data_IF_328764587324
#
_entry.id   IF_328764587324
#
_cell.length_a   1.000
_cell.length_b   1.000
_cell.length_c   1.000
_cell.angle_alpha   90.00
_cell.angle_beta   90.00
_cell.angle_gamma   90.00
#
_symmetry.space_group_name_H-M   'P 1'
#
loop_
_entity.id
_entity.type
_entity.pdbx_description
1 polymer ?
#
# COMPACT_ATOMS: atom_id res chain seq x y z
N UNK A 1 30.59 35.82 36.03
CA UNK A 1 31.10 33.95 36.49
C UNK A 1 31.05 33.04 35.33
N UNK A 2 32.29 32.79 35.10
CA UNK A 2 32.64 31.52 33.90
C UNK A 2 31.82 30.36 35.01
N UNK A 3 31.72 29.27 34.56
CA UNK A 3 32.43 27.82 33.88
C UNK A 3 32.28 27.18 32.91
N UNK A 4 33.17 26.72 31.91
CA UNK A 4 32.72 25.52 31.28
C UNK A 4 32.86 24.04 31.81
N UNK A 5 32.75 23.36 31.28
CA UNK A 5 33.16 22.00 31.93
C UNK A 5 32.68 21.05 30.34
N UNK A 6 33.64 21.16 29.72
CA UNK A 6 33.21 19.97 28.64
C UNK A 6 34.66 19.27 28.78
N UNK A 7 34.73 17.65 29.10
CA UNK A 7 35.43 16.33 28.93
C UNK A 7 35.28 15.07 29.13
N UNK A 8 35.28 14.17 28.84
CA UNK A 8 35.85 13.84 28.28
C UNK A 8 35.62 12.38 26.95
N UNK A 9 35.89 11.95 25.49
CA UNK A 9 36.08 10.44 24.93
C UNK A 9 37.23 9.77 26.07
N UNK A 10 36.95 8.90 26.67
CA UNK A 10 37.54 7.53 26.89
C UNK A 10 37.72 6.16 25.81
N UNK A 11 38.74 6.41 24.68
CA UNK A 11 39.39 5.49 24.31
C UNK A 11 40.18 4.08 25.28
N UNK A 12 39.85 3.30 25.11
CA UNK A 12 40.36 1.72 25.37
C UNK A 12 40.83 1.00 24.66
N UNK A 13 42.49 1.61 24.39
CA UNK A 13 43.17 0.58 23.39
C UNK A 13 43.68 -0.35 24.04
N UNK A 14 43.25 -1.96 23.99
CA UNK A 14 44.54 -3.05 24.87
C UNK A 14 44.58 -4.11 23.66
N UNK A 15 45.96 -4.70 23.86
CA UNK A 15 46.83 -4.75 22.39
C UNK A 15 46.42 -6.36 21.93
N UNK A 16 47.17 -6.39 20.50
CA UNK A 16 47.11 -7.66 19.67
C UNK A 16 48.28 -8.03 20.59
N UNK A 17 47.66 -9.87 20.75
CA UNK A 17 48.71 -10.91 20.62
C UNK A 17 48.56 -11.33 19.19
N UNK A 18 50.00 -11.73 18.83
CA UNK A 18 50.03 -12.69 17.94
C UNK A 18 50.41 -14.34 18.43
N UNK A 19 50.18 -15.44 17.66
CA UNK A 19 50.84 -16.78 16.74
C UNK A 19 49.53 -17.60 17.12
N UNK A 20 49.67 -18.33 16.13
CA UNK A 20 50.47 -19.17 15.20
C UNK A 20 49.73 -20.41 13.87
N UNK A 21 50.21 -19.90 13.17
CA UNK A 21 49.61 -21.18 12.19
C UNK A 21 49.95 -22.64 12.07
N UNK A 22 48.94 -23.01 11.88
CA UNK A 22 48.92 -24.89 11.66
C UNK A 22 48.15 -25.34 11.08
N UNK A 23 48.14 -26.29 9.90
CA UNK A 23 47.48 -27.06 9.23
C UNK A 23 47.76 -27.80 8.30
N UNK A 24 47.77 -29.25 8.24
CA UNK A 24 46.19 -29.98 8.17
C UNK A 24 46.87 -31.58 8.72
N UNK A 25 46.00 -32.57 8.20
CA UNK A 25 45.20 -32.96 6.91
C UNK A 25 43.97 -33.24 7.32
N UNK A 26 43.15 -33.62 5.67
CA UNK A 26 42.39 -33.81 5.50
C UNK A 26 41.24 -35.18 5.96
N UNK A 27 40.48 -35.37 6.37
CA UNK A 27 39.36 -36.44 6.49
C UNK A 27 37.91 -36.28 5.72
N UNK A 28 37.80 -36.91 4.78
CA UNK A 28 36.96 -37.25 4.17
C UNK A 28 35.91 -37.90 4.81
N UNK A 29 34.69 -36.63 5.10
CA UNK A 29 33.69 -37.88 5.64
C UNK A 29 32.14 -37.10 4.17
N UNK A 30 32.21 -38.38 3.90
CA UNK A 30 30.65 -39.00 2.97
C UNK A 30 29.12 -38.25 3.88
N UNK A 31 29.13 -37.40 3.45
CA UNK A 31 27.51 -37.25 3.64
C UNK A 31 26.47 -36.81 2.38
N UNK A 32 26.38 -37.91 1.96
CA UNK A 32 25.24 -37.71 1.30
C UNK A 32 23.84 -36.62 1.76
N UNK A 33 23.98 -35.20 1.74
CA UNK A 33 22.83 -35.00 2.03
C UNK A 33 21.80 -34.54 0.66
N UNK A 34 20.82 -34.16 0.69
CA UNK A 34 19.86 -34.48 -0.75
C UNK A 34 20.43 -32.99 -1.79
N UNK A 35 20.98 -32.81 -3.07
CA UNK A 35 21.12 -31.64 -3.01
C UNK A 35 20.06 -30.40 -3.71
N UNK A 36 20.23 -29.64 -2.72
CA UNK A 36 19.31 -28.45 -2.96
C UNK A 36 19.40 -28.00 -4.51
N UNK A 37 18.94 -28.62 -5.17
CA UNK A 37 18.17 -27.84 -6.51
C UNK A 37 18.38 -26.49 -6.12
N UNK A 38 18.79 -25.31 -6.87
CA UNK A 38 18.62 -23.83 -6.77
C UNK A 38 17.00 -23.92 -7.52
N UNK A 39 16.31 -23.57 -6.16
CA UNK A 39 15.13 -22.62 -6.47
C UNK A 39 15.58 -21.71 -7.81
N UNK A 40 14.60 -21.89 -8.73
CA UNK A 40 14.43 -20.49 -9.66
C UNK A 40 14.56 -19.49 -9.40
N UNK A 41 14.73 -18.39 -9.59
CA UNK A 41 14.51 -17.21 -9.47
C UNK A 41 12.95 -17.16 -9.39
N UNK A 42 12.03 -16.83 -8.55
CA UNK A 42 10.84 -16.23 -8.44
C UNK A 42 10.54 -15.19 -9.22
N UNK A 43 9.86 -15.48 -11.28
CA UNK A 43 9.67 -14.25 -11.59
C UNK A 43 8.75 -13.34 -11.31
N UNK A 44 9.44 -12.50 -10.89
CA UNK A 44 8.88 -11.24 -10.66
C UNK A 44 7.64 -10.94 -11.85
N UNK A 45 6.43 -11.08 -11.74
CA UNK A 45 5.62 -10.91 -12.59
C UNK A 45 5.47 -9.55 -13.63
N UNK A 46 6.39 -9.76 -14.69
CA UNK A 46 6.00 -8.53 -15.80
C UNK A 46 4.95 -7.41 -15.75
N UNK A 47 5.34 -6.11 -15.75
CA UNK A 47 4.29 -5.26 -14.87
C UNK A 47 2.68 -5.47 -16.02
N UNK A 48 1.32 -6.00 -15.15
CA UNK A 48 0.49 -5.85 -15.81
C UNK A 48 0.24 -5.19 -17.00
N UNK A 49 -0.20 -5.43 -17.96
CA UNK A 49 -1.05 -4.35 -19.44
C UNK A 49 -1.75 -3.41 -18.70
N UNK A 50 -1.82 -1.91 -19.19
CA UNK A 50 -2.50 -1.22 -18.53
C UNK A 50 -4.16 -1.52 -19.05
N UNK A 51 -4.55 -1.24 -17.90
CA UNK A 51 -6.66 -1.44 -18.01
C UNK A 51 -6.85 -0.36 -19.32
N UNK A 52 -7.74 -1.38 -20.22
CA UNK A 52 -8.58 -0.83 -21.51
C UNK A 52 -8.97 0.48 -21.03
N UNK A 53 -9.25 1.72 -21.75
CA UNK A 53 -10.33 2.36 -21.65
C UNK A 53 -11.80 2.08 -21.30
N UNK A 54 -12.11 0.71 -21.95
CA UNK A 54 -13.05 -0.06 -21.83
C UNK A 54 -13.54 -0.51 -20.75
N UNK A 55 -12.07 -0.94 -20.10
CA UNK A 55 -12.79 -1.57 -18.31
C UNK A 55 -12.87 -0.40 -17.25
N UNK A 56 -12.04 0.55 -17.76
CA UNK A 56 -12.51 1.61 -17.25
C UNK A 56 -13.90 2.33 -16.71
N UNK A 57 -14.30 2.41 -18.02
CA UNK A 57 -15.91 2.84 -18.52
C UNK A 57 -16.48 2.11 -18.04
N UNK A 58 -16.50 0.28 -17.73
CA UNK A 58 -17.10 -0.38 -17.61
C UNK A 58 -17.34 -0.65 -15.77
N UNK A 59 -16.20 0.23 -15.09
CA UNK A 59 -16.36 0.05 -13.76
C UNK A 59 -17.56 1.52 -13.11
N UNK A 60 -17.11 1.96 -14.11
CA UNK A 60 -18.01 3.42 -13.68
C UNK A 60 -19.44 3.29 -13.83
N UNK A 61 -19.63 2.57 -15.14
CA UNK A 61 -21.28 2.21 -15.43
C UNK A 61 -22.04 1.50 -14.43
N UNK A 62 -21.38 0.38 -13.91
CA UNK A 62 -21.16 -0.60 -12.92
C UNK A 62 -22.02 0.31 -11.89
N UNK A 63 -20.22 0.51 -11.31
CA UNK A 63 -21.01 2.10 -10.36
C UNK A 63 -22.37 2.66 -10.21
N UNK A 64 -22.63 3.47 -11.54
CA UNK A 64 -23.60 4.08 -11.79
C UNK A 64 -25.21 3.08 -11.79
N UNK A 65 -25.18 1.86 -12.28
CA UNK A 65 -26.42 1.21 -12.23
C UNK A 65 -26.43 0.55 -10.75
N UNK A 66 -25.56 0.77 -9.70
CA UNK A 66 -25.98 -0.02 -8.31
C UNK A 66 -27.31 1.08 -7.71
N UNK A 67 -27.70 0.22 -7.31
CA UNK A 67 -29.04 1.04 -6.16
C UNK A 67 -28.47 0.91 -4.84
N UNK A 68 -27.96 0.45 -4.23
CA UNK A 68 -27.24 0.88 -2.92
C UNK A 68 -25.83 1.08 -3.13
N UNK A 69 -25.65 2.23 -2.08
CA UNK A 69 -24.02 2.22 -1.95
C UNK A 69 -23.08 0.94 -1.16
N UNK A 70 -23.37 0.16 -0.56
CA UNK A 70 -23.23 -1.00 0.07
C UNK A 70 -22.98 -2.15 -1.41
N UNK A 71 -23.85 -2.31 -2.53
CA UNK A 71 -23.47 -3.00 -3.13
C UNK A 71 -22.28 -2.76 -4.26
N UNK A 72 -22.72 -1.26 -4.82
CA UNK A 72 -22.16 -0.44 -5.77
C UNK A 72 -20.47 -0.62 -4.93
N UNK A 73 -20.03 -0.21 -3.86
CA UNK A 73 -18.78 -0.09 -3.12
C UNK A 73 -18.41 -1.80 -3.40
N UNK A 74 -19.27 -2.63 -2.71
CA UNK A 74 -18.13 -3.86 -2.95
C UNK A 74 -18.09 -4.32 -3.76
N UNK A 75 -19.04 -4.27 -5.23
CA UNK A 75 -19.02 -4.85 -6.69
C UNK A 75 -17.57 -3.93 -7.35
N UNK A 76 -17.22 -2.51 -6.94
CA UNK A 76 -16.22 -1.59 -6.84
C UNK A 76 -14.70 -1.77 -6.64
N UNK A 77 -14.70 -2.88 -5.38
CA UNK A 77 -13.75 -3.45 -4.42
C UNK A 77 -12.80 -4.69 -5.03
N UNK A 78 -14.29 -5.16 -5.73
CA UNK A 78 -14.00 -6.88 -6.55
C UNK A 78 -13.45 -5.99 -7.48
N UNK A 79 -13.87 -5.61 -8.75
CA UNK A 79 -13.28 -5.07 -10.13
C UNK A 79 -12.17 -4.46 -10.00
N UNK A 80 -11.88 -3.62 -8.95
CA UNK A 80 -10.22 -3.10 -8.96
C UNK A 80 -9.49 -3.72 -8.51
N UNK A 81 -9.85 -5.34 -7.56
CA UNK A 81 -8.50 -5.66 -7.13
C UNK A 81 -8.17 -6.80 -7.96
N UNK A 82 -9.47 -7.03 -9.34
CA UNK A 82 -9.07 -7.55 -10.36
C UNK A 82 -8.58 -7.08 -11.37
N UNK A 83 -9.05 -6.04 -11.64
CA UNK A 83 -8.02 -4.99 -12.88
C UNK A 83 -6.38 -4.52 -12.67
N UNK A 84 -6.11 -4.20 -11.03
CA UNK A 84 -4.95 -3.65 -10.93
C UNK A 84 -4.26 -4.22 -10.29
N UNK A 85 -4.49 -5.79 -10.14
CA UNK A 85 -3.95 -7.15 -9.16
C UNK A 85 -3.15 -6.46 -8.11
N UNK A 86 -4.65 -5.68 -7.00
CA UNK A 86 -3.97 -5.38 -5.55
C UNK A 86 -4.55 -6.59 -4.51
N UNK A 87 -4.06 -6.98 -3.58
CA UNK A 87 -4.47 -7.88 -2.83
C UNK A 87 -5.62 -7.76 -2.28
N UNK A 88 -6.13 -5.92 -1.87
CA UNK A 88 -7.39 -5.62 -1.09
C UNK A 88 -7.70 -4.43 -1.59
N UNK A 89 -9.15 -4.02 -1.62
CA UNK A 89 -9.54 -2.54 -2.10
C UNK A 89 -10.75 -2.38 -1.28
N UNK A 90 -10.79 -1.36 -0.47
CA UNK A 90 -12.10 -0.61 0.32
C UNK A 90 -12.63 0.99 -0.22
N UNK A 91 -13.50 0.95 -0.24
CA UNK A 91 -14.09 2.19 -0.25
C UNK A 91 -14.60 2.58 0.94
N UNK A 92 -13.85 3.48 1.46
CA UNK A 92 -13.76 4.59 2.49
C UNK A 92 -14.84 5.97 2.52
N UNK A 93 -16.07 6.02 3.08
CA UNK A 93 -16.61 7.30 2.48
C UNK A 93 -16.88 8.13 4.42
N UNK A 94 -17.10 9.79 3.81
CA UNK A 94 -16.81 10.71 5.41
C UNK A 94 -18.05 11.38 5.25
N UNK A 95 -18.90 11.10 6.53
CA UNK A 95 -19.59 12.00 6.73
C UNK A 95 -19.03 13.33 7.54
N UNK A 96 -18.75 14.25 6.63
CA UNK A 96 -17.99 15.36 7.19
C UNK A 96 -18.91 15.98 8.05
N UNK A 97 -20.08 16.35 8.18
CA UNK A 97 -20.20 16.88 9.72
C UNK A 97 -20.08 16.48 10.90
N UNK A 98 -20.12 15.04 10.78
CA UNK A 98 -19.86 14.26 11.95
C UNK A 98 -18.19 14.05 11.81
N UNK A 99 -17.28 13.93 11.53
CA UNK A 99 -16.08 13.51 10.75
C UNK A 99 -15.66 12.27 10.77
N UNK A 100 -16.87 11.26 10.52
CA UNK A 100 -16.81 9.89 11.25
C UNK A 100 -16.28 9.31 9.43
N UNK A 101 -15.49 8.01 9.71
CA UNK A 101 -15.56 7.43 8.08
C UNK A 101 -16.48 6.13 8.44
N UNK A 102 -16.77 5.71 7.11
CA UNK A 102 -17.28 4.25 7.09
C UNK A 102 -16.79 3.84 6.20
N UNK A 103 -17.31 2.06 5.93
CA UNK A 103 -16.80 0.98 4.72
C UNK A 103 -18.31 0.44 4.90
N UNK A 104 -18.51 -0.20 3.79
CA UNK A 104 -19.78 -1.24 3.53
C UNK A 104 -19.80 -2.11 4.95
N UNK A 105 -18.90 -2.39 5.83
CA UNK A 105 -19.44 -3.02 6.58
C UNK A 105 -19.61 -2.20 8.51
N UNK A 106 -19.09 -0.73 7.89
CA UNK A 106 -19.59 -0.78 9.52
C UNK A 106 -18.72 1.26 9.66
N UNK A 107 -18.72 1.46 10.64
CA UNK A 107 -17.65 2.41 10.97
C UNK A 107 -16.36 2.10 11.14
N UNK A 108 -15.42 2.81 10.86
CA UNK A 108 -14.12 2.80 10.90
C UNK A 108 -13.67 3.72 11.77
N UNK A 109 -12.66 3.27 13.13
CA UNK A 109 -11.85 3.90 14.57
C UNK A 109 -10.40 4.01 14.23
N UNK A 110 -10.69 4.85 15.36
CA UNK A 110 -8.69 5.18 15.55
C UNK A 110 -7.98 5.68 14.74
N UNK A 111 -6.84 5.28 14.08
CA UNK A 111 -5.41 5.74 13.18
C UNK A 111 -5.92 6.04 11.84
N UNK A 112 -6.78 4.69 11.32
CA UNK A 112 -7.39 4.43 10.11
C UNK A 112 -8.66 5.65 9.85
N UNK A 113 -9.27 5.87 10.79
CA UNK A 113 -10.34 7.00 10.89
C UNK A 113 -9.58 8.66 10.27
N UNK A 114 -8.60 8.78 11.11
CA UNK A 114 -7.67 9.75 11.16
C UNK A 114 -7.08 10.26 9.79
N UNK A 115 -6.39 9.36 9.70
CA UNK A 115 -5.04 9.81 8.15
C UNK A 115 -6.59 9.63 7.20
N UNK A 116 -7.68 8.99 7.22
CA UNK A 116 -8.81 8.70 5.72
C UNK A 116 -9.26 10.14 5.72
N UNK A 117 -9.56 10.95 7.04
CA UNK A 117 -10.35 12.46 7.07
C UNK A 117 -9.00 13.33 6.86
N UNK A 118 -7.63 13.04 6.76
CA UNK A 118 -6.41 13.75 6.57
C UNK A 118 -6.48 14.17 4.82
N UNK A 119 -6.35 12.71 4.47
CA UNK A 119 -6.08 12.47 3.02
C UNK A 119 -7.27 12.93 2.48
N UNK A 120 -8.63 13.28 2.69
CA UNK A 120 -9.52 13.15 1.78
C UNK A 120 -9.40 14.99 1.98
N UNK A 121 -9.45 15.70 3.30
CA UNK A 121 -9.54 17.07 4.17
C UNK A 121 -8.60 17.81 2.79
N UNK A 122 -7.37 16.55 2.24
CA UNK A 122 -6.42 17.47 2.22
C UNK A 122 -6.71 17.63 0.47
N UNK A 123 -7.11 16.31 -0.20
CA UNK A 123 -7.57 15.94 -1.48
C UNK A 123 -5.68 15.70 -1.96
N UNK A 124 -5.00 15.08 -1.26
CA UNK A 124 -3.72 14.64 -1.78
C UNK A 124 -3.57 13.06 -1.25
N UNK A 125 -3.28 12.69 -2.24
CA UNK A 125 -3.16 10.83 -1.67
C UNK A 125 -1.70 10.45 -1.52
N UNK A 126 -2.02 9.62 -0.68
CA UNK A 126 -0.86 9.15 0.12
C UNK A 126 -0.74 8.02 0.18
N UNK A 127 0.29 7.06 0.50
CA UNK A 127 1.62 6.19 0.05
C UNK A 127 1.74 5.54 1.18
N UNK A 128 1.30 4.63 2.15
CA UNK A 128 2.18 4.29 2.99
C UNK A 128 2.15 2.32 3.29
N UNK A 129 3.62 2.24 2.67
CA UNK A 129 4.22 0.76 2.20
C UNK A 129 3.34 0.63 1.00
N UNK A 130 3.01 -0.65 1.33
CA UNK A 130 2.04 -1.39 -0.08
C UNK A 130 1.24 -0.95 -0.03
N UNK A 131 0.12 0.27 0.68
CA UNK A 131 -1.19 0.66 0.66
C UNK A 131 -0.94 2.01 -0.20
N UNK A 132 -1.78 2.48 -0.39
CA UNK A 132 -2.19 3.76 -1.47
C UNK A 132 -3.42 4.10 -0.71
N UNK A 133 -3.84 5.49 -1.03
CA UNK A 133 -4.66 6.26 -0.04
C UNK A 133 -5.49 7.33 -1.16
N UNK A 134 -6.46 7.13 -2.21
CA UNK A 134 -6.64 7.72 -3.00
C UNK A 134 -8.02 8.83 -2.73
N UNK A 135 -8.18 9.85 -2.67
CA UNK A 135 -9.17 10.71 -2.69
C UNK A 135 -9.68 10.44 -3.37
N UNK A 136 -11.69 10.63 -3.25
CA UNK A 136 -12.43 10.19 -4.75
C UNK A 136 -13.04 11.62 -4.50
N UNK A 137 -13.13 12.61 -5.87
CA UNK A 137 -14.08 13.77 -6.02
C UNK A 137 -13.41 14.85 -5.41
N UNK A 138 -14.03 15.95 -5.28
CA UNK A 138 -13.09 17.67 -5.61
C UNK A 138 -13.08 17.77 -3.63
N UNK A 139 -11.99 18.33 -3.29
CA UNK A 139 -11.82 18.57 -2.09
C UNK A 139 -12.81 19.68 -1.39
N UNK A 140 -12.77 18.97 0.06
CA UNK A 140 -12.62 17.99 0.98
C UNK A 140 -13.39 16.72 -0.10
N UNK A 141 -12.99 15.32 -0.46
CA UNK A 141 -13.02 14.56 -1.03
C UNK A 141 -14.28 13.93 0.31
N UNK A 142 -15.51 13.26 -0.45
CA UNK A 142 -16.42 12.22 0.04
C UNK A 142 -16.36 10.96 0.33
N UNK A 143 -15.37 10.71 -0.44
CA UNK A 143 -14.89 9.48 -0.08
C UNK A 143 -12.98 8.95 -0.89
N UNK A 144 -12.41 8.26 0.14
CA UNK A 144 -10.65 7.41 -0.17
C UNK A 144 -11.22 6.23 -0.69
N UNK A 145 -10.60 5.62 -1.95
CA UNK A 145 -10.17 4.22 -1.95
C UNK A 145 -8.29 4.05 -1.32
N UNK A 146 -8.93 2.79 -0.86
CA UNK A 146 -7.61 2.29 -0.03
C UNK A 146 -7.59 1.54 -0.99
N UNK A 147 -6.30 1.38 -1.93
CA UNK A 147 -5.39 -0.30 -2.28
C UNK A 147 -4.19 -0.73 -1.86
N UNK A 148 -4.38 -2.18 -1.45
CA UNK A 148 -3.30 -2.96 -0.95
C UNK A 148 -2.52 -3.51 -2.38
N UNK A 149 -1.29 -3.29 -2.01
CA UNK A 149 -0.41 -4.10 -2.62
C UNK A 149 0.10 -5.69 -1.86
N UNK A 150 0.63 -6.96 -2.78
CA UNK A 150 1.59 -7.75 -1.89
C UNK A 150 2.23 -6.90 -1.58
N UNK A 151 3.12 -7.58 -0.36
CA UNK A 151 4.01 -6.86 0.58
C UNK A 151 5.51 -7.00 -0.24
N UNK A 152 6.27 -5.93 -0.50
CA UNK A 152 7.08 -5.28 -1.30
C UNK A 152 6.76 -5.24 -2.82
N UNK A 153 5.54 -4.80 -3.20
CA UNK A 153 5.33 -4.02 -4.22
C UNK A 153 5.00 -2.56 -4.18
N UNK A 154 5.20 -1.57 -5.25
CA UNK A 154 4.93 -0.57 -5.07
C UNK A 154 3.83 -0.09 -6.39
N UNK A 155 3.04 1.00 -6.11
CA UNK A 155 2.36 1.78 -7.66
C UNK A 155 3.68 2.35 -8.34
N UNK A 156 3.68 2.40 -9.18
CA UNK A 156 3.83 2.80 -10.26
C UNK A 156 3.33 4.40 -10.67
N UNK A 157 4.37 5.07 -11.31
CA UNK A 157 3.95 6.72 -11.78
C UNK A 157 2.56 6.14 -12.58
N UNK A 158 2.52 5.49 -13.55
CA UNK A 158 1.24 5.69 -14.67
C UNK A 158 0.18 4.94 -14.16
N UNK A 159 0.48 3.77 -12.85
CA UNK A 159 -0.80 3.22 -12.31
C UNK A 159 -1.69 4.16 -11.35
N UNK A 160 -0.17 5.12 -11.23
CA UNK A 160 -0.71 6.19 -10.19
C UNK A 160 -1.75 7.09 -10.73
N UNK A 161 -1.37 7.60 -11.72
CA UNK A 161 -2.09 8.36 -13.06
C UNK A 161 -3.25 7.83 -12.93
N UNK A 162 -3.52 6.53 -13.82
CA UNK A 162 -4.83 6.12 -14.03
C UNK A 162 -5.86 5.70 -12.76
N UNK A 163 -5.05 5.11 -11.80
CA UNK A 163 -6.13 5.51 -10.42
C UNK A 163 -6.22 7.19 -10.07
N UNK A 164 -6.23 7.46 -10.50
CA UNK A 164 -6.32 8.98 -10.21
C UNK A 164 -7.31 9.89 -10.91
N UNK A 165 -6.98 9.17 -12.75
CA UNK A 165 -8.07 9.24 -13.80
C UNK A 165 -9.72 8.39 -13.50
N UNK A 166 -9.26 7.37 -12.69
CA UNK A 166 -10.41 6.53 -12.28
C UNK A 166 -11.22 7.03 -11.71
N UNK A 167 -10.56 7.12 -10.15
CA UNK A 167 -11.09 7.98 -8.88
C UNK A 167 -11.89 9.51 -9.26
N UNK A 168 -11.44 10.28 -10.16
CA UNK A 168 -11.99 11.31 -10.86
C UNK A 168 -13.47 11.06 -11.60
N UNK A 169 -13.52 9.86 -12.33
CA UNK A 169 -14.32 9.25 -13.28
C UNK A 169 -15.54 8.59 -12.71
N UNK A 170 -14.93 8.07 -11.05
CA UNK A 170 -16.50 7.41 -10.52
C UNK A 170 -16.86 8.13 -9.07
N UNK A 171 -16.33 9.42 -9.37
CA UNK A 171 -16.41 10.06 -8.09
C UNK A 171 -18.41 10.68 -8.27
N UNK A 172 -18.63 10.83 -9.60
CA UNK A 172 -20.06 10.97 -9.82
C UNK A 172 -21.41 10.00 -9.40
N UNK A 173 -20.79 9.20 -9.92
CA UNK A 173 -21.66 7.55 -9.30
C UNK A 173 -21.08 7.01 -7.50
N UNK A 174 -20.61 7.61 -7.09
CA UNK A 174 -20.36 7.40 -6.00
C UNK A 174 -21.34 8.53 -4.83
N UNK A 175 -21.21 9.87 -5.10
CA UNK A 175 -22.17 11.05 -4.99
C UNK A 175 -23.19 10.79 -4.91
N UNK A 176 -24.16 9.76 -5.75
CA UNK A 176 -24.99 9.40 -5.96
C UNK A 176 -25.68 8.58 -5.04
N UNK A 177 -24.90 8.07 -4.66
CA UNK A 177 -24.98 6.39 -4.02
C UNK A 177 -25.00 6.74 -2.49
N UNK A 178 -24.53 7.89 -2.08
CA UNK A 178 -24.00 8.37 -0.83
C UNK A 178 -25.21 9.78 -0.20
N UNK A 179 -26.10 9.64 -1.27
CA UNK A 179 -27.24 10.47 -0.78
C UNK A 179 -28.52 9.86 -0.24
#
# INVERSE_FOLDING_TARGET
MHHFSSTRLRDDNTPIVPMVFDSPPSKLARGTGPVMTPRPPRQVATPSAMPSMRELSALATNLAMAQTFAAGANQLQRDLCKLLHVTDALCLWIDWPRRTVWNATGQVSGQLSELVTDVAGCGKRETLGSTLLQPIGPRPARAVLALRRPSGSTFDVSELAMIATLAAGIAPALDRLMR
#
